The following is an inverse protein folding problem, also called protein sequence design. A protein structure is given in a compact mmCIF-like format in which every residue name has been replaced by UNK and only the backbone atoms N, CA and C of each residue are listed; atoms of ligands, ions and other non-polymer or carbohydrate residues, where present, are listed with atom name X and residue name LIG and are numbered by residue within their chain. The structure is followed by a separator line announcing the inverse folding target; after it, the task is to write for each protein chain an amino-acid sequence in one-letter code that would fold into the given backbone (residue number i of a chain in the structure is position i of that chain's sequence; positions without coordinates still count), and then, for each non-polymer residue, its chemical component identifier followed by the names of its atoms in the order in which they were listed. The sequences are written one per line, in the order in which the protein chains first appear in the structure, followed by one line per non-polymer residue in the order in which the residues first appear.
data_IF_287516707163
#
_entry.id   IF_287516707163
#
_cell.length_a   1.000
_cell.length_b   1.000
_cell.length_c   1.000
_cell.angle_alpha   90.00
_cell.angle_beta   90.00
_cell.angle_gamma   90.00
#
_symmetry.space_group_name_H-M   'P 1'
#
loop_
_entity.id
_entity.type
_entity.pdbx_description
1 polymer ?
#
# COMPACT_ATOMS: atom_id res chain seq x y z
N UNK A 1 -26.34 -15.31 3.57
CA UNK A 1 -25.94 -14.40 2.16
C UNK A 1 -24.69 -13.35 2.94
N UNK A 2 -23.29 -13.15 1.81
CA UNK A 2 -22.67 -12.11 2.38
C UNK A 2 -22.08 -10.99 1.54
N UNK A 3 -22.41 -9.91 1.70
CA UNK A 3 -22.46 -8.90 0.67
C UNK A 3 -21.25 -7.62 1.85
N UNK A 4 -20.61 -7.35 0.80
CA UNK A 4 -18.96 -6.50 1.30
C UNK A 4 -20.25 -4.35 0.95
N UNK A 5 -20.02 -4.14 1.93
CA UNK A 5 -20.66 -2.64 2.18
C UNK A 5 -19.51 -1.65 2.37
N UNK A 6 -19.40 -0.78 1.41
CA UNK A 6 -18.51 0.12 1.52
C UNK A 6 -18.88 1.31 2.77
N UNK A 7 -18.12 1.45 3.24
CA UNK A 7 -18.46 2.61 4.15
C UNK A 7 -17.46 3.61 4.69
N UNK A 8 -17.56 4.61 5.18
CA UNK A 8 -16.78 5.44 5.82
C UNK A 8 -16.66 5.33 7.32
N UNK A 9 -15.73 5.34 7.90
CA UNK A 9 -15.90 5.72 9.54
C UNK A 9 -15.46 7.29 9.82
N UNK A 10 -16.01 7.73 10.35
CA UNK A 10 -16.43 9.63 10.91
C UNK A 10 -17.11 9.65 12.22
N UNK A 11 -16.80 10.30 13.07
CA UNK A 11 -16.85 10.65 14.42
C UNK A 11 -17.67 9.22 15.45
N UNK A 12 -16.86 8.01 14.83
CA UNK A 12 -16.96 6.53 15.95
C UNK A 12 -18.21 5.71 14.82
N UNK A 13 -18.72 6.38 13.63
CA UNK A 13 -19.93 6.07 13.23
C UNK A 13 -19.48 5.49 11.59
N UNK A 14 -20.13 3.87 11.17
CA UNK A 14 -19.79 3.77 9.82
C UNK A 14 -21.37 4.34 9.09
N UNK A 15 -20.58 5.38 8.09
CA UNK A 15 -21.66 5.77 7.13
C UNK A 15 -21.32 5.15 5.88
N UNK A 16 -22.74 4.07 5.55
CA UNK A 16 -22.12 3.57 3.56
C UNK A 16 -22.36 4.29 2.82
N UNK A 17 -21.08 4.22 1.73
CA UNK A 17 -21.26 5.42 0.74
C UNK A 17 -22.44 4.86 -0.15
N UNK A 18 -23.21 4.12 -0.21
CA UNK A 18 -24.18 3.58 -1.19
C UNK A 18 -25.11 3.19 -0.11
N UNK A 19 -26.59 3.59 -0.77
CA UNK A 19 -27.77 3.28 -0.17
C UNK A 19 -27.71 1.17 0.17
N UNK A 20 -27.64 0.74 1.44
CA UNK A 20 -28.05 -0.90 1.94
C UNK A 20 -28.99 -1.30 1.78
N UNK A 21 -29.63 -1.98 0.82
CA UNK A 21 -30.76 -2.82 1.35
C UNK A 21 -30.65 -3.89 1.85
N UNK A 22 -30.93 -3.58 3.20
CA UNK A 22 -31.48 -4.94 4.13
C UNK A 22 -32.37 -4.62 5.25
N UNK A 23 -33.79 -5.32 5.74
CA UNK A 23 -34.40 -5.43 6.75
C UNK A 23 -34.27 -4.76 8.04
N UNK A 24 -35.26 -3.80 8.33
CA UNK A 24 -34.89 -3.52 9.23
C UNK A 24 -34.13 -4.84 10.78
N UNK A 25 -33.63 -4.38 11.60
CA UNK A 25 -33.29 -5.31 12.60
C UNK A 25 -32.63 -6.17 12.29
N UNK A 26 -31.71 -6.55 10.56
CA UNK A 26 -31.17 -7.56 10.57
C UNK A 26 -29.78 -7.24 10.96
N UNK A 27 -29.19 -8.38 11.82
CA UNK A 27 -28.29 -8.57 12.05
C UNK A 27 -26.70 -8.27 11.05
N UNK A 28 -25.66 -7.62 11.10
CA UNK A 28 -24.69 -7.58 10.45
C UNK A 28 -23.15 -7.52 11.00
N UNK A 29 -22.54 -8.24 10.63
CA UNK A 29 -21.31 -8.41 11.04
C UNK A 29 -20.20 -7.12 10.35
N UNK A 30 -19.18 -6.45 10.77
CA UNK A 30 -18.37 -5.20 9.95
C UNK A 30 -16.86 -6.00 10.37
N UNK A 31 -16.34 -5.96 9.21
CA UNK A 31 -14.95 -6.48 9.32
C UNK A 31 -14.15 -4.83 9.19
N UNK A 32 -13.37 -4.87 9.57
CA UNK A 32 -12.33 -3.94 9.39
C UNK A 32 -10.96 -4.07 9.30
N UNK A 33 -10.18 -3.80 7.62
CA UNK A 33 -9.14 -4.12 7.12
C UNK A 33 -8.29 -2.33 7.37
N UNK A 34 -7.79 -2.40 8.68
CA UNK A 34 -7.06 -1.08 9.01
C UNK A 34 -5.13 -1.77 8.25
N UNK A 35 -5.33 -1.26 7.06
CA UNK A 35 -4.34 -0.83 6.21
C UNK A 35 -3.37 -0.42 7.19
N UNK A 36 -1.89 -0.73 7.32
CA UNK A 36 -1.24 0.11 8.36
C UNK A 36 -0.93 1.11 7.58
N UNK A 37 -0.70 2.53 8.23
CA UNK A 37 -0.28 3.66 7.40
C UNK A 37 1.21 3.57 7.04
N UNK A 38 1.88 3.20 6.16
CA UNK A 38 2.88 3.69 5.32
C UNK A 38 3.67 4.54 6.40
N UNK A 39 4.15 4.06 7.14
CA UNK A 39 5.10 4.70 7.89
C UNK A 39 6.62 5.33 7.08
N UNK A 40 6.16 6.70 6.52
CA UNK A 40 7.04 7.22 5.61
C UNK A 40 8.80 6.90 6.36
N UNK A 41 8.74 7.87 7.58
CA UNK A 41 9.82 8.25 8.06
C UNK A 41 10.60 6.42 8.17
N UNK A 42 9.94 5.71 8.96
CA UNK A 42 10.58 4.29 8.75
C UNK A 42 10.75 3.31 7.70
N UNK A 43 10.10 4.34 6.60
CA UNK A 43 10.33 3.31 5.09
C UNK A 43 11.35 3.92 4.39
N UNK A 44 11.91 5.42 5.08
CA UNK A 44 12.95 5.96 4.54
C UNK A 44 14.34 5.83 5.13
N UNK A 45 13.93 5.51 6.89
CA UNK A 45 14.64 4.75 7.81
C UNK A 45 15.72 3.77 6.94
N UNK A 46 15.07 2.86 6.62
CA UNK A 46 15.36 1.42 5.66
C UNK A 46 15.92 1.35 4.89
N UNK A 47 15.57 2.83 3.93
CA UNK A 47 15.84 2.52 2.42
C UNK A 47 17.38 3.50 2.69
N UNK A 48 18.10 4.33 3.87
CA UNK A 48 18.96 4.39 4.23
C UNK A 48 20.37 3.53 4.68
N UNK A 49 19.81 2.60 5.28
CA UNK A 49 20.49 1.22 5.54
C UNK A 49 21.28 0.75 4.44
N UNK A 50 20.33 0.76 3.04
CA UNK A 50 20.80 -0.11 2.00
C UNK A 50 22.44 0.93 1.84
N UNK A 51 22.41 1.89 1.83
CA UNK A 51 23.65 2.38 1.67
C UNK A 51 25.18 2.35 3.32
N UNK A 52 24.33 2.00 4.43
CA UNK A 52 25.25 1.71 5.45
C UNK A 52 26.42 1.13 5.06
N UNK A 53 27.45 1.79 5.32
CA UNK A 53 28.95 0.90 5.53
C UNK A 53 29.42 1.05 4.00
N UNK A 54 28.46 1.54 3.31
CA UNK A 54 29.49 2.05 1.55
C UNK A 54 29.91 3.29 1.65
N UNK A 55 30.79 3.59 1.13
CA UNK A 55 31.53 4.94 0.79
C UNK A 55 31.00 5.50 -0.48
N UNK A 56 31.32 6.61 -0.44
CA UNK A 56 30.49 7.28 -1.41
C UNK A 56 30.78 6.84 -2.85
N UNK A 57 32.40 6.74 -3.15
CA UNK A 57 32.58 6.22 -4.54
C UNK A 57 31.62 5.20 -4.87
N UNK A 58 31.46 3.62 -4.00
CA UNK A 58 30.55 2.85 -3.63
C UNK A 58 29.02 3.09 -4.36
N UNK A 59 28.66 4.00 -3.49
CA UNK A 59 27.34 4.38 -3.43
C UNK A 59 27.08 4.65 -5.12
N UNK A 60 27.98 5.60 -5.51
CA UNK A 60 27.90 5.91 -7.07
C UNK A 60 27.94 5.18 -8.17
N UNK A 61 28.71 4.10 -7.71
CA UNK A 61 28.59 2.51 -8.68
C UNK A 61 28.11 2.18 -8.83
N UNK A 62 26.93 2.02 -7.60
CA UNK A 62 25.93 0.90 -7.53
C UNK A 62 24.48 1.75 -7.77
N UNK A 63 24.59 3.35 -8.05
CA UNK A 63 23.77 4.04 -8.44
C UNK A 63 23.31 4.14 -9.95
N UNK A 64 24.95 3.85 -10.31
CA UNK A 64 25.27 4.06 -12.00
C UNK A 64 24.21 2.54 -12.69
N UNK A 65 24.10 1.24 -12.03
CA UNK A 65 23.19 0.07 -11.84
C UNK A 65 22.11 -0.32 -12.24
N UNK A 66 21.84 0.74 -10.82
CA UNK A 66 20.41 0.91 -10.28
C UNK A 66 19.60 1.87 -11.44
N UNK A 67 20.37 2.54 -11.92
CA UNK A 67 19.72 3.78 -13.07
C UNK A 67 20.01 4.01 -14.17
N UNK A 68 20.39 2.60 -14.92
CA UNK A 68 20.92 2.22 -16.22
C UNK A 68 19.73 1.33 -16.13
N UNK A 69 18.84 1.97 -16.97
CA UNK A 69 17.52 1.40 -17.89
C UNK A 69 17.75 0.64 -19.54
N UNK A 70 18.69 1.15 -19.51
CA UNK A 70 18.89 0.33 -21.12
C UNK A 70 19.40 -0.86 -20.96
N UNK A 71 19.08 -2.09 -20.11
CA UNK A 71 18.66 -3.44 -20.14
C UNK A 71 17.23 -3.68 -20.03
N UNK A 72 16.25 -2.31 -19.34
CA UNK A 72 15.00 -2.71 -18.60
C UNK A 72 13.72 -3.06 -19.85
N UNK A 73 13.82 -4.33 -20.41
CA UNK A 73 13.23 -5.32 -21.30
C UNK A 73 11.75 -5.38 -20.74
N UNK A 74 10.87 -4.09 -21.06
CA UNK A 74 9.49 -5.03 -21.21
C UNK A 74 9.61 -6.00 -21.32
N UNK A 75 9.18 -7.23 -20.71
CA UNK A 75 8.60 -8.47 -21.53
C UNK A 75 7.07 -8.25 -21.22
N UNK A 76 6.70 -7.29 -22.53
CA UNK A 76 5.08 -7.86 -22.82
C UNK A 76 4.52 -9.44 -22.33
N UNK A 77 4.19 -9.94 -20.79
CA UNK A 77 3.41 -10.78 -21.22
C UNK A 77 2.38 -10.74 -22.17
N UNK A 78 2.70 -11.64 -22.85
CA UNK A 78 1.61 -12.13 -24.32
C UNK A 78 0.16 -12.60 -23.20
N UNK A 79 -0.93 -11.90 -22.98
CA UNK A 79 -2.05 -12.55 -22.64
C UNK A 79 -2.92 -13.32 -24.10
#
# INVERSE_FOLDING_TARGET
MKQFVDAVYEDGIFRPVLPVELPPGERVRVEIDVKPKVDVEKMLSEFQKVYEGFTPAEIEELEKVILDRSNFSRRELDL
#
